data_IF_868318484383
#
_entry.id   IF_868318484383
#
_cell.length_a   1.000
_cell.length_b   1.000
_cell.length_c   1.000
_cell.angle_alpha   90.00
_cell.angle_beta   90.00
_cell.angle_gamma   90.00
#
_symmetry.space_group_name_H-M   'P 1'
#
loop_
_entity.id
_entity.type
_entity.pdbx_description
1 polymer ?
#
# COMPACT_ATOMS: atom_id res chain seq x y z
N UNK A 1 -9.66 12.17 -4.26
CA UNK A 1 -9.03 10.94 -3.60
C UNK A 1 -8.30 11.02 -4.47
N UNK A 2 -6.38 11.26 -3.48
CA UNK A 2 -5.53 11.17 -3.78
C UNK A 2 -5.21 9.64 -2.85
N UNK A 3 -4.10 9.04 -3.15
CA UNK A 3 -3.56 7.83 -2.03
C UNK A 3 -2.12 8.08 -2.24
N UNK A 4 -1.40 8.41 -0.85
CA UNK A 4 -0.39 8.88 -0.50
C UNK A 4 0.35 6.80 -0.12
N UNK A 5 1.47 6.59 -0.10
CA UNK A 5 2.51 5.74 0.27
C UNK A 5 3.49 6.00 0.85
N UNK A 6 3.55 5.78 2.03
CA UNK A 6 4.83 5.81 3.06
C UNK A 6 5.36 4.45 3.69
N UNK A 7 7.00 4.49 3.42
CA UNK A 7 7.57 3.55 4.17
C UNK A 7 8.06 4.30 5.61
N UNK A 8 8.35 4.02 6.83
CA UNK A 8 9.13 4.02 7.61
C UNK A 8 9.45 5.88 7.87
N UNK A 9 7.86 6.51 7.59
CA UNK A 9 7.43 7.76 7.26
C UNK A 9 7.79 8.94 6.03
N UNK A 10 8.63 7.74 5.16
CA UNK A 10 9.41 8.26 4.07
C UNK A 10 8.29 8.42 3.01
N UNK A 11 7.80 9.43 2.12
CA UNK A 11 7.18 9.00 1.10
C UNK A 11 7.76 8.48 0.21
N UNK A 12 6.94 7.38 -0.66
CA UNK A 12 7.25 7.06 -1.57
C UNK A 12 6.38 7.16 -2.78
N UNK A 13 5.46 7.02 -3.04
CA UNK A 13 4.38 7.66 -4.22
C UNK A 13 3.33 7.87 -3.35
N UNK A 14 3.01 8.66 -4.98
CA UNK A 14 1.65 9.26 -4.51
C UNK A 14 0.18 8.98 -6.01
N UNK A 15 -0.74 8.39 -6.21
CA UNK A 15 -1.63 8.07 -7.06
C UNK A 15 -3.01 8.47 -7.00
N UNK A 16 -3.84 8.37 -7.97
CA UNK A 16 -5.33 8.84 -8.02
C UNK A 16 -5.99 7.74 -7.55
N UNK A 17 -5.41 6.34 -7.91
CA UNK A 17 -5.96 5.40 -7.54
C UNK A 17 -5.41 4.35 -6.48
N UNK A 18 -6.11 3.60 -5.88
CA UNK A 18 -5.36 2.40 -5.05
C UNK A 18 -4.53 1.48 -5.71
N UNK A 19 -5.45 0.87 -7.14
CA UNK A 19 -4.51 -0.07 -7.52
C UNK A 19 -3.04 -0.17 -7.41
N UNK A 20 -2.86 1.16 -8.21
CA UNK A 20 -0.81 0.70 -8.16
C UNK A 20 0.03 0.63 -6.54
N UNK A 21 -0.77 1.35 -5.92
CA UNK A 21 -0.44 1.39 -4.62
C UNK A 21 -0.29 -0.50 -4.07
N UNK A 22 -1.74 -0.98 -3.90
CA UNK A 22 -1.40 -2.45 -3.90
C UNK A 22 -0.49 -2.92 -4.71
N UNK A 23 -0.60 -3.09 -5.98
CA UNK A 23 0.38 -4.27 -6.87
C UNK A 23 1.72 -3.68 -6.34
N UNK A 24 2.42 -2.43 -6.27
CA UNK A 24 3.45 -2.11 -5.39
C UNK A 24 3.84 -2.78 -4.12
N UNK A 25 2.78 -2.88 -3.16
CA UNK A 25 2.88 -3.69 -1.99
C UNK A 25 3.05 -5.11 -2.22
N UNK A 26 1.97 -5.88 -3.19
CA UNK A 26 2.03 -7.26 -3.08
C UNK A 26 3.59 -7.60 -3.62
N UNK A 27 4.10 -6.45 -4.66
CA UNK A 27 5.57 -7.35 -5.14
C UNK A 27 6.68 -7.16 -4.04
N UNK A 28 6.30 -5.85 -3.47
CA UNK A 28 7.63 -5.49 -2.57
C UNK A 28 7.22 -6.42 -1.07
N UNK A 29 6.42 -6.67 -1.15
CA UNK A 29 6.22 -7.71 0.33
C UNK A 29 6.28 -9.11 -0.21
N UNK A 30 6.59 -9.78 -1.29
CA UNK A 30 6.64 -10.82 -1.69
C UNK A 30 5.20 -11.80 -1.59
N UNK A 31 4.37 -10.96 -1.85
CA UNK A 31 3.00 -12.25 -1.75
C UNK A 31 2.33 -12.46 -3.02
N UNK A 32 1.98 -13.72 -2.64
CA UNK A 32 1.92 -14.59 -3.81
C UNK A 32 0.59 -14.49 -4.26
N UNK A 33 0.27 -14.40 -3.62
CA UNK A 33 -2.47 -14.29 -3.93
C UNK A 33 -2.53 -12.42 -4.35
N UNK A 34 -2.19 -12.16 -5.42
CA UNK A 34 -3.01 -10.68 -5.96
C UNK A 34 -4.08 -10.61 -5.63
N UNK A 35 -5.18 -11.71 -5.74
CA UNK A 35 -6.14 -11.38 -4.47
C UNK A 35 -6.55 -11.46 -3.17
N UNK A 36 -5.83 -10.93 -2.80
CA UNK A 36 -5.18 -10.87 -0.88
C UNK A 36 -6.62 -9.42 -0.34
N UNK A 37 -7.14 -9.53 0.06
CA UNK A 37 -8.05 -8.60 0.39
C UNK A 37 -7.56 -7.25 0.91
N UNK A 38 -8.26 -5.88 0.40
CA UNK A 38 -7.79 -4.80 1.27
C UNK A 38 -7.05 -4.69 2.72
N UNK A 39 -8.29 -5.30 3.40
CA UNK A 39 -7.86 -5.63 5.26
C UNK A 39 -6.05 -6.28 5.45
N UNK A 40 -6.63 -6.90 4.38
CA UNK A 40 -5.25 -8.20 5.06
C UNK A 40 -3.96 -7.17 4.40
N UNK A 41 -3.84 -7.26 3.29
CA UNK A 41 -3.02 -6.08 2.75
C UNK A 41 -2.32 -5.45 3.44
N UNK A 42 -3.70 -3.96 3.83
CA UNK A 42 -3.17 -3.25 4.60
C UNK A 42 -2.70 -3.46 6.03
N UNK A 43 -3.24 -5.02 6.93
CA UNK A 43 -2.61 -5.17 7.87
C UNK A 43 -1.12 -5.49 7.52
N UNK A 44 -0.70 -5.99 6.44
CA UNK A 44 0.91 -7.15 6.60
C UNK A 44 1.60 -5.58 5.65
N UNK A 45 1.02 -4.53 5.48
CA UNK A 45 1.67 -3.60 5.00
C UNK A 45 2.06 -2.61 6.01
N UNK A 46 0.91 -2.32 7.45
CA UNK A 46 1.27 -1.98 8.98
C UNK A 46 2.55 -2.45 9.50
N UNK A 47 2.75 -4.07 9.21
CA UNK A 47 3.32 -4.70 10.61
C UNK A 47 4.43 -4.20 9.22
N UNK A 48 4.90 -4.11 8.21
CA UNK A 48 6.48 -3.83 7.67
C UNK A 48 6.74 -2.12 7.72
N UNK A 49 6.09 -1.58 8.53
CA UNK A 49 6.10 0.08 8.72
C UNK A 49 5.73 1.42 7.43
N UNK A 50 4.88 0.45 6.55
CA UNK A 50 3.95 0.93 5.04
C UNK A 50 2.79 1.62 6.36
N UNK A 51 2.31 3.06 5.64
CA UNK A 51 1.20 4.09 5.75
C UNK A 51 0.47 4.51 4.13
N UNK A 52 -0.89 4.23 4.31
CA UNK A 52 -1.09 4.54 2.77
C UNK A 52 -2.44 5.66 3.74
N UNK A 53 -2.26 6.80 3.27
CA UNK A 53 -2.98 7.89 3.47
C UNK A 53 -4.23 8.49 1.99
N UNK A 54 -5.09 8.52 2.50
CA UNK A 54 -6.30 9.16 1.48
C UNK A 54 -6.56 10.02 1.62
N UNK A 55 -6.43 11.32 1.04
CA UNK A 55 -7.20 12.56 0.54
C UNK A 55 -8.22 12.94 -0.06
N UNK A 56 -9.58 13.10 0.56
CA UNK A 56 -10.25 13.10 -0.27
C UNK A 56 -10.48 14.58 -1.54
#
# INVERSE_FOLDING_TARGET
>A
MKYTLYKDDKFIMQRKHFYPIKMYLIKTLGIKNIYISYTDLMQIAKKNNYKTEVER
#
